data_IF_138470667980
#
_entry.id   IF_138470667980
#
_cell.length_a   1.000
_cell.length_b   1.000
_cell.length_c   1.000
_cell.angle_alpha   90.00
_cell.angle_beta   90.00
_cell.angle_gamma   90.00
#
_symmetry.space_group_name_H-M   'P 1'
#
loop_
_entity.id
_entity.type
_entity.pdbx_description
1 polymer ?
#
# COMPACT_ATOMS: atom_id res chain seq x y z
N UNK A 1 -0.03 7.91 -6.64
CA UNK A 1 -1.40 7.02 -6.68
C UNK A 1 -2.42 7.26 -5.37
N UNK A 2 -1.15 7.40 -4.22
CA UNK A 2 -1.55 7.90 -2.80
C UNK A 2 -1.35 8.70 -2.49
N UNK A 3 -0.85 9.54 -3.12
CA UNK A 3 -0.38 11.33 -2.87
C UNK A 3 -1.88 12.06 -2.17
N UNK A 4 -1.72 12.43 -0.90
CA UNK A 4 -2.98 13.65 -0.61
C UNK A 4 -2.93 14.91 -1.31
N UNK A 5 -4.11 15.29 -1.56
CA UNK A 5 -4.04 16.75 -2.42
C UNK A 5 -4.87 17.47 -1.80
N UNK A 6 -4.33 18.73 -1.89
CA UNK A 6 -5.24 20.01 -0.87
C UNK A 6 -6.74 19.98 -1.38
N UNK A 7 -7.52 19.84 -0.76
CA UNK A 7 -9.00 19.90 -0.81
C UNK A 7 -9.30 21.88 -0.56
N UNK A 8 -10.44 22.40 -1.08
CA UNK A 8 -10.55 23.76 -0.62
C UNK A 8 -10.78 24.53 0.46
N UNK A 9 -11.69 23.43 1.47
CA UNK A 9 -11.55 23.37 3.30
C UNK A 9 -10.29 23.33 4.34
N UNK A 10 -9.19 23.34 3.12
CA UNK A 10 -7.74 23.36 4.15
C UNK A 10 -7.36 21.84 4.75
N UNK A 11 -8.11 20.66 4.12
CA UNK A 11 -7.79 19.09 4.60
C UNK A 11 -7.30 18.82 3.00
N UNK A 12 -6.58 17.34 3.40
CA UNK A 12 -5.84 16.83 2.03
C UNK A 12 -6.78 15.73 2.24
N UNK A 13 -6.78 15.12 0.40
CA UNK A 13 -7.62 13.89 0.22
C UNK A 13 -6.95 12.88 -0.88
N UNK A 14 -7.11 11.71 -0.33
CA UNK A 14 -6.47 10.56 -1.25
C UNK A 14 -7.86 10.12 -1.93
N UNK A 15 -7.79 10.74 -3.21
CA UNK A 15 -8.66 10.42 -4.00
C UNK A 15 -8.29 8.70 -5.06
N UNK A 16 -9.33 8.01 -4.72
CA UNK A 16 -8.86 6.41 -5.65
C UNK A 16 -10.26 6.04 -5.92
N UNK A 17 -10.46 4.98 -7.20
CA UNK A 17 -11.47 4.18 -7.46
C UNK A 17 -12.06 2.72 -6.16
N UNK A 18 -10.96 2.43 -5.79
CA UNK A 18 -11.08 1.60 -4.79
C UNK A 18 -11.78 1.79 -3.49
N UNK A 19 -12.70 0.91 -3.06
CA UNK A 19 -13.60 0.97 -1.58
C UNK A 19 -12.40 1.19 -0.65
N UNK A 20 -13.14 2.16 0.47
CA UNK A 20 -12.08 2.44 1.56
C UNK A 20 -11.57 1.46 2.55
N UNK A 21 -12.51 0.14 2.38
CA UNK A 21 -11.87 -0.91 2.96
C UNK A 21 -10.85 -2.02 2.30
N UNK A 22 -10.75 -1.63 1.18
CA UNK A 22 -9.81 -2.41 0.11
C UNK A 22 -8.21 -2.44 0.49
N UNK A 23 -7.96 -3.62 0.71
CA UNK A 23 -6.39 -3.42 1.73
C UNK A 23 -5.17 -3.80 0.74
N UNK A 24 -4.67 -3.12 0.52
CA UNK A 24 -2.84 -2.76 0.15
C UNK A 24 -1.53 -3.25 0.71
N UNK A 25 -0.87 -4.78 0.34
CA UNK A 25 0.08 -4.65 0.91
C UNK A 25 1.22 -3.33 0.61
N UNK A 26 1.74 -2.89 1.94
CA UNK A 26 2.88 -1.70 1.83
C UNK A 26 4.24 -2.48 2.13
N UNK A 27 5.07 -1.99 1.96
CA UNK A 27 6.89 -1.84 2.21
C UNK A 27 7.84 -1.16 1.90
N UNK A 28 8.29 -0.71 2.92
CA UNK A 28 9.89 -0.20 2.83
C UNK A 28 10.94 -0.46 1.93
N UNK A 29 10.58 -0.45 0.46
CA UNK A 29 11.55 -1.60 -0.49
C UNK A 29 13.39 -1.25 0.24
N UNK A 30 13.44 0.06 0.46
CA UNK A 30 15.04 0.30 0.88
C UNK A 30 15.38 -0.82 1.90
N UNK A 31 14.13 -0.38 2.63
CA UNK A 31 14.97 -1.01 4.29
C UNK A 31 14.26 -2.33 4.36
N UNK A 32 13.08 -2.93 3.84
CA UNK A 32 12.86 -4.42 4.39
C UNK A 32 13.45 -5.19 3.19
N UNK A 33 13.37 -4.96 1.67
CA UNK A 33 13.60 -5.84 1.01
C UNK A 33 14.69 -6.81 1.15
N UNK A 34 15.61 -6.44 1.70
CA UNK A 34 16.94 -7.39 2.18
C UNK A 34 16.61 -8.12 3.30
N UNK A 35 15.65 -7.81 3.97
CA UNK A 35 15.39 -8.86 5.29
C UNK A 35 14.64 -9.82 4.88
N UNK A 36 13.59 -9.50 3.72
CA UNK A 36 12.99 -10.80 3.35
C UNK A 36 13.91 -11.71 2.44
N UNK A 37 14.89 -11.02 1.66
CA UNK A 37 16.38 -12.06 0.83
C UNK A 37 16.98 -12.85 2.04
N UNK A 38 17.35 -12.11 3.01
CA UNK A 38 17.72 -12.77 4.33
C UNK A 38 17.18 -13.68 4.91
N UNK A 39 15.65 -13.53 4.70
CA UNK A 39 14.78 -14.71 5.48
C UNK A 39 14.87 -15.78 4.16
N UNK A 40 14.78 -15.88 3.12
CA UNK A 40 14.73 -16.59 1.82
C UNK A 40 16.45 -17.56 2.36
N UNK A 41 17.53 -16.81 2.41
CA UNK A 41 18.90 -17.27 2.55
C UNK A 41 18.90 -18.18 4.02
N UNK A 42 18.13 -17.61 5.31
CA UNK A 42 17.87 -18.23 6.41
C UNK A 42 17.60 -19.95 6.07
N UNK A 43 16.65 -20.30 5.17
CA UNK A 43 15.75 -21.20 5.15
C UNK A 43 15.82 -21.49 3.20
N UNK A 44 16.71 -21.84 2.70
CA UNK A 44 16.28 -22.45 1.30
C UNK A 44 15.40 -23.32 0.85
N UNK A 45 15.93 -24.61 1.72
CA UNK A 45 15.39 -25.44 1.65
C UNK A 45 13.62 -25.42 1.81
N UNK A 46 13.44 -25.19 2.77
CA UNK A 46 11.86 -24.78 3.36
C UNK A 46 10.99 -24.11 2.73
N UNK A 47 11.89 -23.17 1.61
CA UNK A 47 11.14 -21.74 1.26
C UNK A 47 11.09 -22.04 -0.69
N UNK A 48 12.03 -23.66 -1.21
CA UNK A 48 11.92 -23.72 -2.57
C UNK A 48 10.78 -23.77 -2.87
N UNK A 49 10.23 -23.43 -4.19
CA UNK A 49 8.94 -23.37 -5.21
C UNK A 49 8.33 -21.87 -4.14
N UNK A 50 8.35 -21.32 -3.22
CA UNK A 50 7.41 -20.83 -2.32
C UNK A 50 7.50 -19.02 -2.95
N UNK A 51 6.76 -18.70 -3.29
CA UNK A 51 6.72 -17.00 -3.52
C UNK A 51 6.69 -16.27 -1.89
N UNK A 52 7.88 -15.28 -1.61
CA UNK A 52 7.48 -14.26 -0.77
C UNK A 52 6.80 -13.02 -0.69
N UNK A 53 5.19 -12.96 -0.47
CA UNK A 53 4.50 -11.88 -0.67
C UNK A 53 4.84 -11.07 0.23
N UNK A 54 6.11 -10.42 -0.15
CA UNK A 54 6.84 -9.34 0.77
C UNK A 54 5.89 -7.75 1.12
N UNK A 55 5.54 -8.02 2.80
CA UNK A 55 5.24 -6.42 3.05
C UNK A 55 5.34 -6.32 4.39
N UNK A 56 4.85 -5.33 5.31
CA UNK A 56 5.13 -5.26 6.56
C UNK A 56 3.48 -5.62 7.21
N UNK A 57 2.34 -5.31 6.20
CA UNK A 57 1.46 -5.55 6.47
C UNK A 57 0.32 -5.11 5.10
N UNK A 58 -0.90 -5.38 5.75
CA UNK A 58 -1.61 -4.72 5.07
C UNK A 58 -2.80 -3.56 5.12
N UNK A 59 -2.87 -2.65 4.71
CA UNK A 59 -3.31 -1.51 4.80
C UNK A 59 -4.51 -0.97 4.26
N UNK A 60 -6.12 -0.30 4.72
CA UNK A 60 -7.28 -0.05 3.72
C UNK A 60 -7.00 1.42 3.33
N UNK A 61 -7.64 1.66 2.78
CA UNK A 61 -7.46 3.18 2.54
C UNK A 61 -7.38 4.08 3.44
N UNK A 62 -8.38 4.00 4.36
CA UNK A 62 -9.06 4.55 5.39
C UNK A 62 -7.74 4.62 6.16
N UNK A 63 -7.27 3.34 6.57
CA UNK A 63 -5.72 2.94 7.89
C UNK A 63 -4.61 3.92 7.11
N UNK A 64 -4.38 4.27 5.40
CA UNK A 64 -3.31 5.31 4.91
C UNK A 64 -3.73 6.55 5.13
N UNK A 65 -4.72 6.89 5.13
CA UNK A 65 -5.44 8.25 5.55
C UNK A 65 -5.15 8.76 6.84
N UNK A 66 -5.68 8.04 8.15
CA UNK A 66 -5.61 7.87 9.31
C UNK A 66 -4.03 8.12 9.90
N UNK A 67 -3.15 7.42 8.92
CA UNK A 67 -1.40 7.26 9.59
C UNK A 67 -1.18 8.43 9.14
N UNK A 68 -1.75 9.01 7.83
CA UNK A 68 -0.59 10.30 7.36
C UNK A 68 -1.23 11.21 7.98
N UNK A 69 -2.66 11.27 8.34
CA UNK A 69 -3.40 12.55 9.02
C UNK A 69 -2.24 12.61 10.73
N UNK A 70 -2.37 11.52 11.27
CA UNK A 70 -1.39 11.32 12.74
C UNK A 70 0.17 11.94 12.06
N UNK A 71 0.63 11.63 11.24
CA UNK A 71 1.88 12.02 11.63
C UNK A 71 2.31 12.96 10.80
N UNK A 72 1.08 13.47 10.19
CA UNK A 72 1.71 15.19 9.66
C UNK A 72 0.79 16.23 10.57
N UNK A 73 -0.11 15.63 11.32
CA UNK A 73 -0.93 16.78 12.43
C UNK A 73 -1.86 17.22 11.07
N UNK A 74 -2.05 16.92 10.11
CA UNK A 74 -3.37 17.71 8.77
C UNK A 74 -3.93 16.81 8.93
N UNK A 75 -5.51 17.29 8.75
CA UNK A 75 -6.26 16.19 8.16
C UNK A 75 -6.41 15.70 6.94
N UNK A 76 -6.20 14.09 6.92
CA UNK A 76 -5.87 13.71 5.53
C UNK A 76 -7.20 12.59 5.47
N UNK A 77 -7.66 12.68 4.23
CA UNK A 77 -9.18 11.87 4.46
C UNK A 77 -8.97 10.68 2.80
N UNK A 78 -10.12 9.83 2.59
CA UNK A 78 -9.83 8.93 1.47
C UNK A 78 -11.09 9.45 0.97
N UNK A 79 -11.51 9.29 -0.14
CA UNK A 79 -12.98 9.38 -0.74
C UNK A 79 -12.52 8.17 -2.34
N UNK A 80 -13.50 7.50 -2.21
CA UNK A 80 -13.73 6.66 -3.30
C UNK A 80 -14.12 7.52 -4.19
N UNK A 81 -13.49 7.42 -5.51
CA UNK A 81 -14.05 8.36 -6.91
C UNK A 81 -14.51 7.57 -7.74
N UNK A 82 -15.72 7.85 -8.84
CA UNK A 82 -15.89 7.06 -9.83
C UNK A 82 -14.39 6.83 -11.04
N UNK A 83 -14.80 6.05 -11.56
CA UNK A 83 -13.82 5.67 -12.63
C UNK A 83 -13.57 6.58 -13.55
N UNK A 84 -14.71 6.98 -14.06
CA UNK A 84 -13.99 8.02 -15.34
C UNK A 84 -13.91 9.48 -14.75
N UNK A 85 -13.89 9.69 -13.65
CA UNK A 85 -13.27 10.44 -13.02
C UNK A 85 -11.71 10.33 -12.83
N UNK A 86 -11.66 9.48 -12.46
CA UNK A 86 -10.04 8.72 -12.05
C UNK A 86 -9.31 8.51 -13.56
N UNK A 87 -10.55 8.15 -14.34
CA UNK A 87 -9.68 7.56 -15.98
C UNK A 87 -8.82 9.39 -16.49
N UNK A 88 -9.38 10.25 -16.12
CA UNK A 88 -9.15 11.64 -16.02
C UNK A 88 -8.44 12.32 -16.01
N UNK A 89 -7.66 11.69 -14.53
CA UNK A 89 -6.13 12.00 -13.72
C UNK A 89 -5.30 11.60 -14.23
N UNK A 90 -5.62 10.45 -15.04
CA UNK A 90 -4.58 9.49 -15.35
C UNK A 90 -4.24 9.45 -16.24
N UNK A 91 -2.72 9.45 -17.44
CA UNK A 91 -2.06 9.70 -17.97
C UNK A 91 -3.12 8.68 -19.31
N UNK A 92 -3.31 9.11 -20.48
CA UNK A 92 -4.20 8.42 -21.02
C UNK A 92 -3.92 6.86 -21.92
N UNK A 93 -2.34 6.59 -21.59
CA UNK A 93 -1.57 5.30 -21.94
C UNK A 93 -1.94 4.18 -21.17
N UNK A 94 -1.77 4.67 -19.29
CA UNK A 94 -1.93 3.68 -18.31
C UNK A 94 -3.18 3.57 -17.88
N UNK A 95 -4.48 4.63 -18.13
CA UNK A 95 -5.33 4.67 -17.65
C UNK A 95 -6.22 3.59 -17.27
N UNK A 96 -6.35 2.90 -18.09
CA UNK A 96 -7.15 1.44 -18.45
C UNK A 96 -6.29 0.33 -17.44
N UNK A 97 -5.20 0.26 -17.95
CA UNK A 97 -4.26 -0.63 -17.04
C UNK A 97 -4.30 -0.30 -15.19
N UNK A 98 -4.28 1.00 -14.93
CA UNK A 98 -4.41 1.21 -13.73
C UNK A 98 -5.66 0.73 -13.19
N UNK A 99 -6.76 1.43 -13.69
CA UNK A 99 -7.94 0.98 -13.53
C UNK A 99 -8.24 -0.13 -13.25
N UNK A 100 -7.87 -1.31 -13.95
CA UNK A 100 -8.26 -2.73 -14.33
C UNK A 100 -7.46 -3.11 -12.87
N UNK A 101 -6.34 -2.64 -13.06
CA UNK A 101 -5.62 -3.16 -11.77
C UNK A 101 -5.81 -2.80 -10.16
N UNK A 102 -6.21 -1.74 -10.12
CA UNK A 102 -6.90 -1.09 -8.93
C UNK A 102 -8.37 -2.18 -8.50
N UNK A 103 -9.50 -2.30 -9.69
CA UNK A 103 -10.36 -3.34 -9.65
C UNK A 103 -9.91 -4.70 -9.46
N UNK A 104 -9.39 -4.89 -9.78
CA UNK A 104 -8.48 -6.37 -9.58
C UNK A 104 -8.30 -6.25 -7.56
N UNK A 105 -7.31 -5.51 -7.14
CA UNK A 105 -7.18 -5.35 -5.89
C UNK A 105 -7.93 -5.56 -5.25
N UNK A 106 -9.42 -4.85 -5.03
CA UNK A 106 -10.80 -4.82 -4.43
C UNK A 106 -11.40 -6.12 -4.61
N UNK A 107 -11.10 -6.93 -6.01
CA UNK A 107 -12.27 -8.06 -6.28
C UNK A 107 -11.61 -9.08 -5.65
N UNK A 108 -10.39 -8.90 -5.95
CA UNK A 108 -9.34 -10.65 -5.86
C UNK A 108 -8.24 -10.67 -4.94
N UNK A 109 -8.10 -9.30 -3.87
CA UNK A 109 -6.85 -9.13 -3.64
C UNK A 109 -5.70 -9.03 -4.69
N UNK A 110 -4.47 -8.57 -3.62
CA UNK A 110 -3.53 -7.97 -4.21
C UNK A 110 -2.98 -9.19 -4.58
N UNK A 111 -2.68 -10.23 -3.89
CA UNK A 111 -1.95 -12.02 -4.30
C UNK A 111 -2.96 -12.59 -4.58
N UNK A 112 -4.31 -12.43 -4.79
CA UNK A 112 -5.56 -13.16 -4.54
C UNK A 112 -5.92 -13.27 -3.00
N UNK A 113 -7.21 -14.72 -3.56
CA UNK A 113 -7.87 -14.51 -2.07
C UNK A 113 -7.35 -14.88 -0.65
N UNK A 114 -5.96 -15.81 -0.68
CA UNK A 114 -4.70 -15.90 -0.14
C UNK A 114 -4.19 -14.45 0.88
N UNK A 115 -4.40 -13.10 -0.03
CA UNK A 115 -3.49 -11.74 0.08
C UNK A 115 -3.33 -11.84 1.61
N UNK A 116 -3.88 -12.21 2.77
CA UNK A 116 -3.65 -11.56 3.94
C UNK A 116 -2.64 -13.21 4.77
N UNK A 117 -3.14 -13.90 4.31
CA UNK A 117 -2.55 -15.47 4.98
C UNK A 117 -0.64 -15.27 4.44
N UNK A 118 -0.88 -15.31 2.61
CA UNK A 118 0.40 -15.30 2.29
C UNK A 118 1.02 -14.01 3.07
N UNK A 119 0.50 -12.51 3.23
CA UNK A 119 1.55 -11.51 3.83
C UNK A 119 1.98 -11.82 4.95
N UNK A 120 1.25 -12.18 5.93
CA UNK A 120 1.24 -12.44 7.26
C UNK A 120 2.15 -13.37 6.99
N UNK A 121 2.48 -14.55 6.54
CA UNK A 121 3.04 -15.67 6.27
C UNK A 121 4.34 -15.08 6.05
N UNK A 122 4.83 -14.59 5.01
CA UNK A 122 6.06 -13.84 4.35
C UNK A 122 6.87 -13.03 5.43
N UNK A 123 5.69 -12.01 5.96
CA UNK A 123 5.92 -11.04 6.99
C UNK A 123 7.25 -11.27 8.33
N UNK A 124 6.41 -13.27 8.89
CA UNK A 124 7.30 -13.84 9.73
C UNK A 124 8.73 -14.40 9.80
N UNK A 125 8.63 -14.37 8.49
CA UNK A 125 10.19 -14.92 7.69
C UNK A 125 10.91 -14.21 7.24
N UNK A 126 10.62 -12.70 6.97
CA UNK A 126 12.12 -11.49 7.10
C UNK A 126 12.71 -11.72 8.03
N UNK A 127 13.70 -11.13 8.52
CA UNK A 127 15.09 -11.07 8.98
C UNK A 127 14.93 -9.53 10.09
N UNK A 128 14.09 -9.73 11.13
CA UNK A 128 14.65 -8.48 12.15
C UNK A 128 13.30 -7.74 11.24
N UNK A 129 12.46 -6.64 12.21
CA UNK A 129 11.54 -6.34 12.72
C UNK A 129 11.69 -4.95 11.07
N UNK A 130 9.95 -5.31 10.59
CA UNK A 130 9.73 -4.53 9.35
C UNK A 130 9.39 -2.85 9.79
N UNK A 131 9.60 -1.95 8.82
CA UNK A 131 9.27 -0.83 9.01
C UNK A 131 7.85 -0.56 8.52
N UNK A 132 6.97 -0.10 9.58
CA UNK A 132 5.68 0.48 10.00
C UNK A 132 5.86 1.19 8.66
N UNK A 133 4.12 1.70 8.11
CA UNK A 133 4.31 2.50 7.52
C UNK A 133 4.15 4.22 8.06
N UNK A 134 4.04 4.24 9.41
CA UNK A 134 4.55 5.33 10.33
C UNK A 134 5.53 5.52 10.64
N UNK A 135 6.69 4.70 10.63
CA UNK A 135 8.07 4.94 10.95
C UNK A 135 8.33 5.56 9.16
N UNK A 136 8.24 4.93 7.85
CA UNK A 136 8.32 5.30 6.53
C UNK A 136 8.34 6.51 6.36
N UNK A 137 7.14 6.96 6.93
CA UNK A 137 6.11 8.66 6.43
C UNK A 137 7.16 9.86 7.63
N UNK A 138 7.52 8.98 8.88
CA UNK A 138 8.61 9.95 9.70
C UNK A 138 10.06 10.10 9.22
N UNK A 139 10.72 9.00 8.61
CA UNK A 139 11.68 9.19 8.40
C UNK A 139 11.95 9.90 6.60
N UNK A 140 10.68 9.71 5.72
CA UNK A 140 10.27 10.79 4.43
C UNK A 140 9.19 11.43 4.35
N UNK A 141 9.03 12.31 4.90
CA UNK A 141 8.20 13.45 5.14
C UNK A 141 6.92 13.82 3.89
N UNK A 142 5.64 13.66 3.89
CA UNK A 142 5.51 13.78 3.14
C UNK A 142 5.46 15.31 2.44
N UNK A 143 5.44 15.65 1.23
CA UNK A 143 5.45 17.35 0.77
C UNK A 143 3.87 17.50 0.96
N UNK A 144 3.11 17.05 1.39
CA UNK A 144 1.81 18.46 1.51
C UNK A 144 1.65 19.62 0.55
N UNK A 145 1.17 19.78 -0.55
CA UNK A 145 0.62 20.79 -1.64
C UNK A 145 -0.43 20.87 -1.87
#
# INVERSE_FOLDING_TARGET
ILAPRAAEDGTYCINNIMAPQTRLPLIDIAEDAGKFVGGILDDPEGLEGKALCSAIGLYSMEDIAQVMSHVTGKTVTYKQIPVETSQGLLPPAAANHIVHMFLYFQDAGYYGSETAELVSWAAKRARGKLTTLEEFLNKCPLKLQ
#
